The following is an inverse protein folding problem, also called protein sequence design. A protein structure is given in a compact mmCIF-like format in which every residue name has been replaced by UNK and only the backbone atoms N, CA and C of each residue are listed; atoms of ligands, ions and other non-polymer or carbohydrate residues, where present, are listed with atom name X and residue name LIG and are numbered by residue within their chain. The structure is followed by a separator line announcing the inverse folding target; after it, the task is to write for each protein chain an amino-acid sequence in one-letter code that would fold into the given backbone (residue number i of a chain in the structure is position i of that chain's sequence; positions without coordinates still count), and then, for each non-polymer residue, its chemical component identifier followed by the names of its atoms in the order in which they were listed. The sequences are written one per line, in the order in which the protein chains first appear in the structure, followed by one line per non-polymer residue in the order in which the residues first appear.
data_IF_625913144997
#
_entry.id   IF_625913144997
#
_cell.length_a   1.000
_cell.length_b   1.000
_cell.length_c   1.000
_cell.angle_alpha   90.00
_cell.angle_beta   90.00
_cell.angle_gamma   90.00
#
_symmetry.space_group_name_H-M   'P 1'
#
loop_
_entity.id
_entity.type
_entity.pdbx_description
1 polymer ?
#
# COMPACT_ATOMS: atom_id res chain seq x y z
N UNK A 1 2.39 8.53 19.89
CA UNK A 1 3.08 7.70 20.37
C UNK A 1 3.37 7.61 19.34
N UNK A 2 3.84 7.54 19.09
CA UNK A 2 4.00 7.32 18.25
C UNK A 2 5.07 6.08 18.70
N UNK A 3 5.32 5.48 19.55
CA UNK A 3 6.32 5.11 19.86
C UNK A 3 5.73 3.43 19.76
N UNK A 4 6.12 2.52 19.09
CA UNK A 4 5.29 1.47 18.51
C UNK A 4 5.94 0.76 19.45
N UNK A 5 5.07 -0.06 20.54
CA UNK A 5 5.98 -1.74 21.06
C UNK A 5 6.50 -2.27 20.17
N UNK A 6 6.24 -2.45 18.87
CA UNK A 6 6.64 -3.62 18.21
C UNK A 6 7.89 -3.04 17.70
N UNK A 7 8.19 -1.95 17.27
CA UNK A 7 9.90 -1.30 17.28
C UNK A 7 10.94 -1.85 18.49
N UNK A 8 10.38 -1.86 19.67
CA UNK A 8 11.30 -2.19 20.51
C UNK A 8 11.64 -3.61 20.28
N UNK A 9 10.68 -4.65 19.90
CA UNK A 9 10.79 -5.89 20.07
C UNK A 9 11.78 -6.29 18.51
N UNK A 10 11.55 -5.15 17.74
CA UNK A 10 11.70 -5.66 16.42
C UNK A 10 11.53 -6.16 15.89
N UNK A 11 10.44 -6.43 15.57
CA UNK A 11 9.74 -7.23 15.38
C UNK A 11 9.75 -6.80 14.05
N UNK A 12 9.80 -6.69 13.40
CA UNK A 12 9.89 -6.87 12.02
C UNK A 12 9.32 -7.30 11.52
N UNK A 13 9.64 -7.09 10.39
CA UNK A 13 9.19 -7.45 9.11
C UNK A 13 7.73 -7.58 8.65
N UNK A 14 6.89 -7.15 9.29
CA UNK A 14 5.79 -7.69 9.31
C UNK A 14 4.79 -6.48 9.38
N UNK A 15 3.46 -6.89 7.69
CA UNK A 15 2.57 -5.53 7.54
C UNK A 15 1.19 -6.82 7.92
N UNK A 16 0.14 -5.54 7.68
CA UNK A 16 -0.90 -6.57 8.30
C UNK A 16 -1.65 -6.66 6.73
N UNK A 17 -2.05 -7.44 6.67
CA UNK A 17 -3.25 -7.43 5.66
C UNK A 17 -4.56 -7.07 5.80
N UNK A 18 -5.09 -6.99 5.28
CA UNK A 18 -7.02 -6.16 5.37
C UNK A 18 -7.49 -6.46 4.51
N UNK A 19 -8.93 -6.19 4.77
CA UNK A 19 -10.08 -6.62 3.96
C UNK A 19 -10.54 -5.24 3.13
N UNK A 20 -11.28 -5.20 2.04
CA UNK A 20 -11.55 -3.95 1.71
C UNK A 20 -12.09 -3.40 2.26
N UNK A 21 -13.39 -3.71 3.53
CA UNK A 21 -13.82 -2.51 4.13
C UNK A 21 -12.76 -2.18 4.99
N UNK A 22 -11.75 -2.61 5.43
CA UNK A 22 -11.07 -2.06 6.42
C UNK A 22 -9.72 -0.97 5.76
N UNK A 23 -9.15 -1.53 4.24
CA UNK A 23 -8.71 -0.80 3.37
C UNK A 23 -9.48 0.55 2.79
N UNK A 24 -10.87 0.33 2.77
CA UNK A 24 -11.86 1.79 3.02
C UNK A 24 -11.39 2.84 3.85
N UNK A 25 -11.63 2.04 4.92
CA UNK A 25 -11.23 2.97 6.31
C UNK A 25 -9.60 3.92 5.90
N UNK A 26 -8.77 3.06 5.45
CA UNK A 26 -7.29 3.53 5.53
C UNK A 26 -7.34 4.56 4.78
N UNK A 27 -7.72 4.36 3.64
CA UNK A 27 -8.29 5.38 2.59
C UNK A 27 -8.30 6.75 3.12
N UNK A 28 -9.70 6.43 3.68
CA UNK A 28 -10.30 7.81 4.10
C UNK A 28 -9.36 8.43 5.41
N UNK A 29 -8.67 7.65 6.27
CA UNK A 29 -8.04 8.36 7.21
C UNK A 29 -6.42 9.24 6.69
N UNK A 30 -6.39 10.05 6.53
CA UNK A 30 -5.49 11.28 6.25
C UNK A 30 -3.95 11.14 7.36
N UNK A 31 -4.01 10.12 7.93
CA UNK A 31 -2.84 9.74 8.51
C UNK A 31 -2.40 8.48 7.52
N UNK A 32 -2.85 8.32 6.95
CA UNK A 32 -2.27 7.04 5.65
C UNK A 32 -1.78 8.01 4.20
N UNK A 33 -0.66 7.03 3.45
CA UNK A 33 -0.43 7.42 2.01
C UNK A 33 -1.21 6.12 1.39
N UNK A 34 -2.07 6.16 0.28
CA UNK A 34 -2.02 5.51 -0.43
C UNK A 34 -1.21 5.30 -1.88
N UNK A 35 -0.83 3.94 -1.94
CA UNK A 35 0.63 3.43 -2.77
C UNK A 35 -0.14 2.36 -3.30
N UNK A 36 -0.32 2.34 -4.40
CA UNK A 36 -0.67 1.34 -6.03
C UNK A 36 0.86 0.83 -6.69
N UNK A 37 1.08 -0.40 -5.95
CA UNK A 37 2.33 -1.26 -6.36
C UNK A 37 2.23 -1.39 -7.65
N UNK A 38 0.74 -1.26 -8.89
CA UNK A 38 0.94 -1.80 -9.96
C UNK A 38 1.79 -1.40 -11.17
N UNK A 39 1.89 -1.66 -12.30
CA UNK A 39 2.43 -0.93 -13.01
C UNK A 39 1.50 -0.04 -13.69
N UNK A 40 2.10 0.98 -14.16
CA UNK A 40 1.87 2.18 -14.87
C UNK A 40 0.35 1.77 -16.12
N UNK A 41 0.73 0.76 -16.62
CA UNK A 41 -0.13 0.59 -17.51
C UNK A 41 -1.81 -0.17 -16.79
N UNK A 42 -1.43 -0.74 -15.69
CA UNK A 42 -2.79 -0.73 -15.08
C UNK A 42 -3.68 0.24 -14.26
N UNK A 43 -2.56 1.26 -13.72
CA UNK A 43 -3.22 1.92 -13.04
C UNK A 43 -3.51 2.95 -13.95
N UNK A 44 -3.51 3.11 -15.59
CA UNK A 44 -3.94 3.82 -16.34
C UNK A 44 -5.53 3.61 -16.29
N UNK A 45 -5.87 2.35 -16.69
CA UNK A 45 -6.97 1.44 -16.75
C UNK A 45 -7.84 2.13 -15.74
N UNK A 46 -7.73 2.20 -14.16
CA UNK A 46 -8.12 2.87 -13.07
C UNK A 46 -7.43 2.01 -11.68
N UNK A 47 -7.78 3.07 -11.12
CA UNK A 47 -6.87 3.23 -9.71
C UNK A 47 -8.15 3.32 -8.10
N UNK A 48 -7.88 3.14 -7.50
CA UNK A 48 -8.61 3.41 -6.00
C UNK A 48 -8.59 4.67 -6.07
N UNK A 49 -9.97 5.02 -5.55
CA UNK A 49 -9.83 6.65 -5.50
C UNK A 49 -9.07 7.25 -4.11
N UNK A 50 -7.87 8.15 -3.64
CA UNK A 50 -7.36 8.55 -2.84
C UNK A 50 -5.68 8.33 -3.12
N UNK A 51 -5.82 7.19 -4.16
CA UNK A 51 -4.70 6.63 -4.44
C UNK A 51 -3.44 7.89 -4.57
N UNK A 52 -2.34 8.24 -3.70
CA UNK A 52 -1.25 9.28 -3.40
C UNK A 52 -0.10 9.03 -4.82
N UNK A 53 -0.17 7.41 -4.76
CA UNK A 53 1.56 7.55 -5.85
C UNK A 53 1.11 5.91 -6.07
N UNK A 54 1.78 5.85 -7.82
CA UNK A 54 1.58 4.32 -8.20
C UNK A 54 3.20 4.62 -8.61
N UNK A 55 3.62 3.36 -7.69
CA UNK A 55 5.00 2.64 -8.15
C UNK A 55 5.17 1.52 -7.92
N UNK A 56 5.74 1.03 -9.38
CA UNK A 56 5.55 -0.34 -9.78
C UNK A 56 6.65 -1.27 -8.93
N UNK A 57 5.96 -2.09 -8.16
CA UNK A 57 6.85 -3.20 -7.58
C UNK A 57 7.51 -4.07 -8.23
N UNK A 58 7.67 -3.87 -9.46
CA UNK A 58 8.45 -4.92 -10.56
C UNK A 58 9.30 -4.10 -10.99
N UNK A 59 9.30 -2.84 -10.78
CA UNK A 59 10.53 -2.33 -10.90
C UNK A 59 11.88 -2.27 -10.69
N UNK A 60 13.01 -2.74 -10.94
CA UNK A 60 13.92 -2.59 -10.55
C UNK A 60 14.36 -1.41 -9.47
N UNK A 61 13.66 -0.49 -9.63
CA UNK A 61 14.10 0.63 -8.86
C UNK A 61 13.42 1.22 -7.67
N UNK A 62 12.11 0.48 -7.73
CA UNK A 62 10.96 0.54 -6.62
C UNK A 62 11.45 0.73 -5.48
N UNK A 63 12.80 0.14 -4.78
CA UNK A 63 12.59 0.26 -3.19
C UNK A 63 13.52 1.97 -3.23
N UNK A 64 14.03 2.41 -4.38
CA UNK A 64 14.81 3.83 -4.12
C UNK A 64 13.86 4.42 -4.18
N UNK A 65 12.68 4.60 -5.87
CA UNK A 65 11.83 5.53 -5.72
C UNK A 65 11.06 5.47 -4.75
N UNK A 66 10.87 4.74 -3.91
CA UNK A 66 9.89 4.97 -2.82
C UNK A 66 10.12 5.67 -1.52
N UNK A 67 11.37 5.33 -1.06
CA UNK A 67 12.05 6.02 -0.27
C UNK A 67 12.12 7.18 -0.49
N UNK A 68 12.63 7.73 -1.93
CA UNK A 68 12.75 9.13 -2.27
C UNK A 68 11.00 9.93 -2.22
N UNK A 69 10.00 9.19 -2.17
CA UNK A 69 9.05 9.44 -2.42
C UNK A 69 8.00 9.49 -1.02
N UNK A 70 7.90 7.94 -0.57
CA UNK A 70 7.14 8.37 0.17
C UNK A 70 7.59 8.71 1.95
N UNK A 71 6.81 9.62 2.14
CA UNK A 71 6.57 10.45 3.85
C UNK A 71 7.11 9.45 5.17
N UNK A 72 7.94 9.46 5.80
CA UNK A 72 8.24 8.32 6.60
C UNK A 72 7.42 8.84 8.00
N UNK A 73 6.76 9.33 7.96
CA UNK A 73 5.86 9.70 8.93
C UNK A 73 4.26 9.06 9.09
N UNK A 74 4.50 8.66 7.90
CA UNK A 74 3.00 8.13 7.66
C UNK A 74 2.70 7.44 7.56
N UNK A 75 1.81 6.60 8.06
CA UNK A 75 1.20 5.12 7.55
C UNK A 75 0.72 4.78 5.86
N UNK A 76 1.28 3.55 5.54
CA UNK A 76 1.17 3.10 4.28
C UNK A 76 0.28 2.23 4.21
N UNK A 77 -0.50 2.30 3.37
CA UNK A 77 -1.92 1.03 2.83
C UNK A 77 -1.34 1.55 1.32
N UNK A 78 -1.67 0.10 1.06
CA UNK A 78 -0.65 -0.14 -0.42
C UNK A 78 -1.53 -1.17 -0.93
N UNK A 79 -1.88 -1.87 -2.30
CA UNK A 79 -2.53 -2.64 -2.96
C UNK A 79 -1.71 -2.92 -4.27
N UNK A 80 -2.45 -4.19 -4.74
CA UNK A 80 -2.04 -4.62 -6.02
C UNK A 80 -3.50 -5.14 -7.41
N UNK A 81 -2.56 -5.89 -7.85
CA UNK A 81 -4.34 -6.30 -8.73
C UNK A 81 -4.88 -7.26 -7.75
N UNK A 82 -3.93 -8.36 -7.08
CA UNK A 82 -4.48 -9.70 -6.05
C UNK A 82 -4.16 -10.33 -5.25
N UNK A 83 -3.43 -8.97 -4.87
CA UNK A 83 -2.59 -9.68 -3.32
C UNK A 83 -1.52 -10.51 -3.48
N UNK A 84 -0.83 -10.61 -4.67
CA UNK A 84 0.92 -11.24 -4.61
C UNK A 84 2.01 -10.44 -4.46
N UNK A 85 2.09 -9.28 -5.45
CA UNK A 85 3.00 -8.46 -5.45
C UNK A 85 2.80 -7.13 -4.40
N UNK A 86 1.61 -6.93 -3.70
CA UNK A 86 1.59 -6.02 -2.54
C UNK A 86 2.02 -6.81 -1.46
N UNK A 87 2.44 -7.97 -1.21
CA UNK A 87 2.64 -8.53 -0.13
C UNK A 87 4.50 -8.57 -0.20
N UNK A 88 4.79 -8.93 -1.30
CA UNK A 88 6.54 -8.09 -1.73
C UNK A 88 6.93 -6.85 -1.51
N UNK A 89 5.57 -6.03 -1.73
CA UNK A 89 5.68 -4.63 -1.54
C UNK A 89 5.80 -4.31 0.08
N UNK A 90 4.91 -4.69 0.49
CA UNK A 90 4.91 -4.42 2.01
C UNK A 90 6.12 -5.47 2.71
N UNK A 91 6.63 -6.21 1.95
CA UNK A 91 7.62 -6.43 3.06
C UNK A 91 9.02 -5.75 2.69
N UNK A 92 9.20 -4.97 1.78
CA UNK A 92 10.15 -4.36 1.51
C UNK A 92 10.26 -3.10 2.28
N UNK A 93 8.77 -2.34 2.29
CA UNK A 93 8.59 -1.27 3.12
C UNK A 93 8.85 -1.47 4.84
N UNK A 94 8.59 -2.57 5.41
CA UNK A 94 8.48 -2.48 6.46
C UNK A 94 9.88 -2.85 6.84
N UNK A 95 10.77 -3.57 5.93
CA UNK A 95 12.24 -3.60 6.24
C UNK A 95 12.77 -2.07 5.92
N UNK A 96 12.21 -1.22 5.70
CA UNK A 96 12.79 0.03 5.46
C UNK A 96 11.97 0.77 6.54
N UNK A 97 11.43 0.46 7.66
CA UNK A 97 11.03 1.05 8.87
C UNK A 97 9.45 1.60 8.70
N UNK A 98 8.69 1.30 7.39
CA UNK A 98 7.44 1.74 7.29
C UNK A 98 6.75 0.86 8.02
N UNK A 99 5.58 1.36 8.45
CA UNK A 99 4.26 0.78 8.80
C UNK A 99 3.38 0.54 7.79
N UNK A 100 3.07 -0.93 7.53
CA UNK A 100 1.84 -0.79 6.04
C UNK A 100 0.87 -1.62 6.28
N UNK A 101 -0.70 -1.29 5.78
CA UNK A 101 -1.72 -2.65 5.72
C UNK A 101 -1.39 -2.36 4.16
N UNK A 102 -1.60 -3.82 4.07
CA UNK A 102 -1.92 -4.12 2.33
C UNK A 102 -3.14 -4.59 2.40
N UNK A 103 -3.83 -4.41 0.96
CA UNK A 103 -5.13 -5.21 0.83
C UNK A 103 -5.27 -6.73 0.03
N UNK A 104 -5.82 -7.51 0.86
CA UNK A 104 -5.30 -9.14 0.51
C UNK A 104 -6.20 -9.59 -0.90
N UNK A 105 -6.96 -8.81 -1.13
CA UNK A 105 -7.73 -9.06 -2.42
C UNK A 105 -7.35 -8.28 -3.56
N UNK A 106 -6.52 -7.25 -3.46
CA UNK A 106 -5.89 -6.48 -4.15
C UNK A 106 -7.52 -5.54 -5.33
N UNK A 107 -7.03 -5.01 -6.29
CA UNK A 107 -7.67 -4.11 -7.18
C UNK A 107 -9.22 -4.78 -7.09
N UNK A 108 -8.77 -6.32 -7.88
CA UNK A 108 -9.87 -7.34 -8.31
C UNK A 108 -11.21 -7.04 -6.82
N UNK A 109 -10.25 -7.07 -6.07
CA UNK A 109 -11.29 -7.17 -4.95
C UNK A 109 -12.10 -6.32 -4.06
N UNK A 110 -11.26 -4.98 -4.81
CA UNK A 110 -11.65 -3.66 -4.38
C UNK A 110 -13.27 -3.56 -5.41
N UNK A 111 -13.02 -3.86 -6.43
CA UNK A 111 -14.24 -3.58 -7.84
C UNK A 111 -15.14 -4.71 -7.97
N UNK A 112 -14.65 -5.90 -7.02
CA UNK A 112 -15.74 -6.99 -7.25
C UNK A 112 -16.42 -6.60 -5.87
N UNK A 113 -16.12 -5.95 -4.69
CA UNK A 113 -17.13 -5.36 -3.74
C UNK A 113 -18.13 -4.32 -3.92
N UNK A 114 -18.06 -3.72 -5.20
CA UNK A 114 -18.95 -2.47 -5.84
C UNK A 114 -18.23 -1.12 -5.70
N UNK A 115 -17.29 -0.93 -5.10
CA UNK A 115 -16.54 0.04 -4.75
C UNK A 115 -16.23 0.71 -6.08
N UNK A 116 -16.27 2.28 -6.19
CA UNK A 116 -15.96 3.42 -7.11
C UNK A 116 -14.33 3.56 -7.30
N UNK A 117 -14.08 3.45 -8.79
CA UNK A 117 -12.42 3.52 -9.25
C UNK A 117 -13.10 4.61 -9.84
N UNK A 118 -11.33 5.39 -9.94
CA UNK A 118 -11.01 6.30 -11.00
C UNK A 118 -10.11 5.80 -11.96
N UNK A 119 -10.07 7.14 -13.26
CA UNK A 119 -9.39 6.84 -14.14
C UNK A 119 -8.45 8.27 -14.51
N UNK A 120 -6.96 8.12 -14.69
CA UNK A 120 -6.27 9.53 -14.89
C UNK A 120 -7.18 10.30 -15.65
#
# INVERSE_FOLDING_TARGET
MGFSFWGLFGQTNKFKTVDVAEFAKAVADTSYVVLDVRTPAEYAEGFIPGTHFNIDVLDGNYTEIALKTLPKDKLIALYCRSGNRSKNAARILVEKGYEVVELGSGFRGWVAAGNKIEKP
#
